data_IF_323293401538
#
_entry.id   IF_323293401538
#
_cell.length_a   1.000
_cell.length_b   1.000
_cell.length_c   1.000
_cell.angle_alpha   90.00
_cell.angle_beta   90.00
_cell.angle_gamma   90.00
#
_symmetry.space_group_name_H-M   'P 1'
#
loop_
_entity.id
_entity.type
_entity.pdbx_description
1 polymer ?
#
# COMPACT_ATOMS: atom_id res chain seq x y z
N UNK A 1 -2.93 12.64 42.62
CA UNK A 1 -4.38 12.50 42.08
C UNK A 1 -4.12 10.91 41.18
N UNK A 2 -4.14 10.28 41.62
CA UNK A 2 -4.13 8.87 40.80
C UNK A 2 -4.74 8.80 39.66
N UNK A 3 -4.30 8.93 38.94
CA UNK A 3 -4.80 8.64 37.43
C UNK A 3 -5.25 7.20 37.45
N UNK A 4 -6.01 6.39 37.37
CA UNK A 4 -6.47 5.40 37.16
C UNK A 4 -6.10 4.65 35.89
N UNK A 5 -4.64 4.00 36.59
CA UNK A 5 -4.33 3.41 34.52
C UNK A 5 -5.57 2.12 34.44
N UNK A 6 -6.20 2.22 33.62
CA UNK A 6 -6.55 1.62 32.89
C UNK A 6 -5.99 0.86 32.35
N UNK A 7 -5.75 -0.71 32.62
CA UNK A 7 -5.14 -1.56 32.33
C UNK A 7 -5.30 -2.04 30.45
N UNK A 8 -4.59 -2.02 29.41
CA UNK A 8 -5.30 -2.15 28.20
C UNK A 8 -5.68 -3.42 28.21
N UNK A 9 -6.00 -4.31 29.35
CA UNK A 9 -6.74 -6.08 28.91
C UNK A 9 -8.07 -5.48 29.23
N UNK A 10 -8.50 -4.64 30.05
CA UNK A 10 -10.24 -4.19 30.26
C UNK A 10 -10.93 -3.27 28.90
N UNK A 11 -10.13 -2.82 28.39
CA UNK A 11 -10.81 -2.24 27.01
C UNK A 11 -11.47 -3.65 25.75
N UNK A 12 -12.25 -3.49 25.63
CA UNK A 12 -13.41 -4.35 25.26
C UNK A 12 -13.87 -3.98 23.65
N UNK A 13 -13.83 -2.34 23.43
CA UNK A 13 -14.21 -2.19 22.18
C UNK A 13 -13.62 -0.62 22.15
N UNK A 14 -13.76 -0.17 20.85
CA UNK A 14 -12.60 1.06 20.71
C UNK A 14 -11.31 1.12 21.16
N UNK A 15 -10.77 -0.10 20.86
CA UNK A 15 -9.05 0.01 21.16
C UNK A 15 -7.99 0.61 20.49
N UNK A 16 -8.60 1.27 19.56
CA UNK A 16 -7.96 2.30 18.51
C UNK A 16 -7.67 3.86 19.36
N UNK A 17 -8.69 3.96 20.33
CA UNK A 17 -8.52 5.47 20.63
C UNK A 17 -8.44 5.32 22.42
N UNK A 18 -8.53 4.38 22.69
CA UNK A 18 -8.62 3.94 23.73
C UNK A 18 -6.92 3.20 24.75
N UNK A 19 -6.65 2.27 23.66
CA UNK A 19 -5.03 1.67 24.11
C UNK A 19 -3.87 2.66 24.23
N UNK A 20 -3.50 2.69 25.36
CA UNK A 20 -1.93 3.63 25.51
C UNK A 20 -1.40 2.96 25.21
N UNK A 21 -0.76 1.70 24.49
CA UNK A 21 0.41 0.49 23.82
C UNK A 21 0.14 0.87 22.67
N UNK A 22 0.87 0.92 21.41
CA UNK A 22 0.87 0.27 20.18
C UNK A 22 0.88 -0.94 19.84
N UNK A 23 1.21 -1.75 20.78
CA UNK A 23 1.40 -3.08 20.77
C UNK A 23 0.02 -3.96 20.86
N UNK A 24 0.54 -5.10 20.39
CA UNK A 24 -0.95 -6.19 20.05
C UNK A 24 -2.08 -6.19 19.80
N UNK A 25 -2.47 -7.27 19.33
CA UNK A 25 -3.77 -7.16 18.49
C UNK A 25 -4.71 -6.39 19.33
N UNK A 26 -6.01 -6.25 19.12
CA UNK A 26 -7.15 -5.49 19.52
C UNK A 26 -8.10 -6.63 19.17
N UNK A 27 -8.85 -7.35 20.12
CA UNK A 27 -10.26 -8.07 19.93
C UNK A 27 -11.26 -7.34 20.28
N UNK A 28 -12.20 -6.97 19.21
CA UNK A 28 -13.63 -6.62 19.00
C UNK A 28 -14.92 -6.80 18.39
N UNK A 29 -15.79 -7.18 18.95
CA UNK A 29 -16.90 -7.05 18.14
C UNK A 29 -16.61 -6.71 16.42
N UNK A 30 -16.87 -7.63 15.71
CA UNK A 30 -16.13 -7.47 14.15
C UNK A 30 -16.75 -6.37 13.68
N UNK A 31 -18.43 -5.99 14.14
CA UNK A 31 -19.67 -5.22 13.35
C UNK A 31 -19.14 -3.85 13.94
N UNK A 32 -18.44 -3.57 14.98
CA UNK A 32 -18.67 -2.64 15.26
C UNK A 32 -17.46 -1.88 16.26
N UNK A 33 -17.35 -1.04 16.90
CA UNK A 33 -15.56 -0.23 17.30
C UNK A 33 -15.23 0.80 16.18
N UNK A 34 -14.81 1.44 16.76
CA UNK A 34 -13.26 2.36 15.77
C UNK A 34 -12.98 2.09 14.88
N UNK A 35 -12.94 2.45 13.64
CA UNK A 35 -12.93 1.40 12.23
C UNK A 35 -11.14 2.26 11.66
N UNK A 36 -10.10 2.23 12.61
CA UNK A 36 -9.10 2.45 11.84
C UNK A 36 -8.32 1.30 11.85
N UNK A 37 -7.60 1.34 10.37
CA UNK A 37 -6.67 -0.10 9.84
C UNK A 37 -6.71 -1.00 11.20
N UNK A 38 -6.72 -2.43 10.99
CA UNK A 38 -6.74 -3.38 11.37
C UNK A 38 -6.91 -2.81 13.16
N UNK A 39 -7.89 -2.06 13.42
CA UNK A 39 -7.93 -1.85 14.67
C UNK A 39 -6.34 -0.83 15.74
N UNK A 40 -5.60 -0.60 14.86
CA UNK A 40 -4.43 0.21 15.19
C UNK A 40 -4.83 1.40 16.01
N UNK A 41 -3.77 1.87 16.68
CA UNK A 41 -4.02 3.20 17.66
C UNK A 41 -4.02 4.34 16.79
N UNK A 42 -5.58 5.32 16.88
CA UNK A 42 -5.46 6.06 15.86
C UNK A 42 -4.81 7.63 16.84
N UNK A 43 -4.20 8.49 15.78
CA UNK A 43 -2.94 9.75 16.02
C UNK A 43 -1.77 9.90 15.25
N UNK A 44 -1.91 11.13 15.67
CA UNK A 44 -0.67 11.90 14.63
C UNK A 44 0.92 11.97 15.25
N UNK A 45 1.10 11.36 16.70
CA UNK A 45 2.19 10.78 17.59
C UNK A 45 3.16 9.74 16.87
N UNK A 46 4.16 9.97 15.79
CA UNK A 46 4.82 9.41 15.23
C UNK A 46 5.97 8.55 16.17
N UNK A 47 6.25 9.06 17.42
CA UNK A 47 7.20 8.72 18.47
C UNK A 47 7.31 7.22 19.02
N UNK A 48 8.09 6.18 18.19
CA UNK A 48 8.42 5.14 18.75
C UNK A 48 7.40 4.17 17.69
N UNK A 49 6.69 4.86 16.34
CA UNK A 49 6.03 3.94 15.29
C UNK A 49 7.62 3.45 14.71
N UNK A 50 7.21 1.78 14.38
CA UNK A 50 8.18 1.12 13.29
C UNK A 50 7.58 1.53 11.99
N UNK A 51 5.98 1.60 11.93
CA UNK A 51 5.60 1.55 10.55
C UNK A 51 3.98 2.95 10.71
N UNK A 52 3.78 3.51 9.90
CA UNK A 52 2.59 4.53 9.74
C UNK A 52 1.37 4.08 8.37
N UNK A 53 0.39 3.67 9.24
CA UNK A 53 -0.30 3.61 7.92
C UNK A 53 -0.96 5.37 7.79
N UNK A 54 -1.62 5.54 6.63
CA UNK A 54 -2.07 6.66 6.17
C UNK A 54 -2.72 6.80 4.94
N UNK A 55 -3.90 7.36 5.01
CA UNK A 55 -4.54 7.34 3.39
C UNK A 55 -4.07 8.99 2.80
N UNK A 56 -4.57 8.75 1.52
CA UNK A 56 -3.91 9.64 0.49
C UNK A 56 -5.57 9.64 -0.12
N UNK A 57 -6.75 10.59 0.09
CA UNK A 57 -8.06 10.47 -0.58
C UNK A 57 -7.83 11.81 -1.95
N UNK A 58 -7.33 10.88 -2.76
CA UNK A 58 -7.24 11.35 -4.36
C UNK A 58 -7.58 10.75 -5.20
N UNK A 59 -8.84 11.12 -6.18
CA UNK A 59 -8.98 10.45 -7.27
C UNK A 59 -9.25 12.02 -8.60
N UNK A 60 -8.53 12.69 -8.58
CA UNK A 60 -8.42 13.55 -9.78
C UNK A 60 -7.77 13.52 -10.53
N UNK A 61 -6.92 12.51 -10.88
CA UNK A 61 -5.69 12.03 -11.70
C UNK A 61 -6.19 10.74 -12.51
N UNK A 62 -7.68 10.41 -11.79
CA UNK A 62 -8.69 9.11 -12.61
C UNK A 62 -8.20 9.79 -14.28
N UNK A 63 -8.48 8.79 -15.11
CA UNK A 63 -8.61 9.17 -16.65
C UNK A 63 -9.86 8.10 -17.13
N UNK A 64 -10.51 7.36 -16.12
CA UNK A 64 -12.20 6.74 -16.47
C UNK A 64 -13.00 7.08 -15.03
N UNK A 65 -13.20 6.14 -14.45
CA UNK A 65 -14.38 6.14 -13.13
C UNK A 65 -13.52 7.12 -11.70
N UNK A 66 -14.04 7.94 -11.68
CA UNK A 66 -13.83 8.31 -10.40
C UNK A 66 -13.94 7.91 -8.90
N UNK A 67 -13.87 7.94 -7.86
CA UNK A 67 -13.94 7.06 -6.37
C UNK A 67 -12.94 6.50 -5.64
N UNK A 68 -11.69 6.83 -6.07
CA UNK A 68 -10.59 6.12 -5.22
C UNK A 68 -10.68 7.14 -3.93
N UNK A 69 -10.75 8.20 -3.94
CA UNK A 69 -10.75 8.93 -2.88
C UNK A 69 -11.51 8.57 -1.86
N UNK A 70 -12.25 7.61 -1.65
CA UNK A 70 -13.04 6.96 -0.80
C UNK A 70 -12.50 5.36 0.13
N UNK A 71 -11.22 5.23 -0.86
CA UNK A 71 -10.33 4.17 -1.02
C UNK A 71 -10.15 3.77 0.17
N UNK A 72 -9.24 4.81 0.98
CA UNK A 72 -8.37 4.56 2.06
C UNK A 72 -9.43 4.25 3.11
N UNK A 73 -11.08 4.80 3.00
CA UNK A 73 -12.06 4.82 4.41
C UNK A 73 -12.31 3.26 4.38
N UNK A 74 -12.85 3.10 2.44
CA UNK A 74 -13.38 1.28 2.25
C UNK A 74 -12.54 0.50 2.82
N UNK A 75 -11.27 0.89 2.64
CA UNK A 75 -9.90 -0.40 3.54
C UNK A 75 -9.97 -0.64 4.66
N UNK A 76 -9.76 0.70 5.68
CA UNK A 76 -10.14 0.99 6.89
C UNK A 76 -11.54 -0.27 7.57
N UNK A 77 -12.65 0.16 6.98
CA UNK A 77 -13.51 -0.87 6.89
C UNK A 77 -13.99 -2.04 6.68
N UNK A 78 -13.04 -2.51 5.78
CA UNK A 78 -12.93 -3.97 5.69
C UNK A 78 -11.65 -4.50 6.30
N UNK A 79 -10.97 -3.90 6.99
CA UNK A 79 -9.84 -4.31 7.75
C UNK A 79 -10.23 -4.93 9.05
N UNK A 80 -11.42 -4.50 9.73
CA UNK A 80 -12.22 -5.08 10.65
C UNK A 80 -12.26 -6.66 10.89
N UNK A 81 -12.71 -7.31 9.98
CA UNK A 81 -12.67 -9.00 9.84
C UNK A 81 -11.08 -8.94 9.84
N UNK A 82 -9.99 -8.34 9.33
CA UNK A 82 -8.68 -9.78 8.87
C UNK A 82 -7.76 -8.96 10.37
N UNK A 83 -8.38 -8.23 11.25
CA UNK A 83 -7.94 -7.88 12.68
C UNK A 83 -8.43 -9.14 13.75
N UNK A 84 -9.33 -9.49 13.24
CA UNK A 84 -9.95 -10.50 14.69
C UNK A 84 -9.03 -11.70 14.73
N UNK A 85 -8.20 -12.22 13.93
CA UNK A 85 -7.42 -13.00 14.42
C UNK A 85 -6.24 -13.19 14.04
N UNK A 86 -5.01 -13.94 14.18
CA UNK A 86 -3.53 -13.74 13.43
C UNK A 86 -3.80 -14.18 12.27
N UNK A 87 -2.63 -13.45 11.56
CA UNK A 87 -3.12 -13.64 9.62
C UNK A 87 -2.50 -15.06 9.30
N UNK A 88 -3.42 -15.63 8.52
CA UNK A 88 -2.77 -16.61 7.76
C UNK A 88 -2.32 -16.89 6.97
N UNK A 89 -1.37 -17.49 6.37
CA UNK A 89 -0.40 -18.45 7.05
C UNK A 89 0.84 -18.15 8.30
N UNK A 90 0.69 -16.88 8.45
CA UNK A 90 1.95 -16.40 9.39
C UNK A 90 1.99 -16.84 10.95
N UNK A 91 0.81 -16.63 11.53
CA UNK A 91 0.40 -17.78 12.56
C UNK A 91 0.92 -16.86 13.60
N UNK A 92 0.87 -15.30 13.81
CA UNK A 92 1.87 -14.63 14.93
C UNK A 92 0.89 -13.26 14.72
N UNK A 93 0.96 -12.59 15.93
CA UNK A 93 0.28 -10.96 15.85
C UNK A 93 1.60 -10.59 15.30
N UNK A 94 1.16 -9.86 14.33
CA UNK A 94 2.49 -8.67 13.79
C UNK A 94 2.82 -7.31 14.46
N UNK A 95 1.81 -7.35 15.72
CA UNK A 95 2.05 -6.03 16.30
C UNK A 95 2.27 -6.20 18.06
N UNK A 96 2.81 -7.56 18.45
CA UNK A 96 3.80 -8.04 19.37
C UNK A 96 4.63 -6.95 19.55
N UNK A 97 5.63 -7.36 18.14
CA UNK A 97 7.12 -7.05 17.92
C UNK A 97 6.96 -5.83 17.27
N UNK A 98 5.69 -5.25 16.14
CA UNK A 98 5.93 -3.69 15.24
C UNK A 98 4.53 -3.08 15.99
N UNK A 99 5.42 -1.15 16.39
CA UNK A 99 4.54 -1.09 16.64
C UNK A 99 4.15 -0.29 15.54
N UNK A 100 2.80 -0.50 14.82
CA UNK A 100 2.29 0.51 13.55
C UNK A 100 0.60 1.17 14.44
N UNK A 101 0.93 2.63 14.23
CA UNK A 101 -0.35 3.61 14.08
C UNK A 101 -1.49 3.53 12.70
N UNK A 102 -2.78 3.83 13.04
CA UNK A 102 -3.61 4.38 11.88
C UNK A 102 -3.03 6.07 12.16
N UNK A 103 -2.55 7.04 11.08
CA UNK A 103 -2.50 8.39 10.74
C UNK A 103 -3.72 9.07 10.84
N UNK A 104 -4.38 8.54 10.33
CA UNK A 104 -5.61 8.84 9.20
C UNK A 104 -5.03 9.52 7.89
N UNK A 105 -5.33 10.58 7.35
CA UNK A 105 -5.52 10.83 5.93
C UNK A 105 -4.35 11.96 6.22
N UNK A 106 -3.88 12.48 4.94
CA UNK A 106 -3.08 13.49 4.11
C UNK A 106 -4.27 14.42 3.56
N UNK A 107 -3.87 15.58 4.90
CA UNK A 107 -4.92 16.91 3.94
C UNK A 107 -4.55 16.92 2.85
N UNK A 108 -5.36 17.41 1.81
CA UNK A 108 -5.11 17.79 0.48
C UNK A 108 -6.15 18.89 0.11
N UNK A 109 -5.86 20.36 -0.49
CA UNK A 109 -6.83 21.26 -1.10
C UNK A 109 -6.97 20.75 -2.41
N UNK A 110 -8.38 20.14 -2.18
CA UNK A 110 -8.16 19.65 -3.74
C UNK A 110 -9.53 20.68 -4.73
N UNK A 111 -9.76 21.71 -4.26
CA UNK A 111 -9.87 23.19 -4.95
C UNK A 111 -8.62 24.01 -5.38
N UNK A 112 -7.31 23.63 -4.86
CA UNK A 112 -6.15 24.04 -5.23
C UNK A 112 -5.04 22.79 -5.66
N UNK A 113 -5.61 21.98 -6.92
CA UNK A 113 -4.88 20.73 -7.33
C UNK A 113 -3.58 20.87 -7.77
N UNK A 114 -3.30 22.33 -8.04
CA UNK A 114 -1.66 22.59 -8.07
C UNK A 114 -0.68 21.92 -6.64
N UNK A 115 -1.62 22.12 -5.23
CA UNK A 115 -0.61 22.17 -4.51
C UNK A 115 -0.63 20.12 -3.77
N UNK A 116 -1.69 19.69 -4.69
CA UNK A 116 -1.68 18.21 -3.94
C UNK A 116 -0.53 17.72 -4.51
N UNK A 117 0.49 17.40 -5.06
CA UNK A 117 1.73 17.14 -5.34
C UNK A 117 2.37 17.33 -3.89
N UNK A 118 2.44 18.62 -3.81
CA UNK A 118 3.50 19.08 -2.64
C UNK A 118 3.27 18.49 -1.37
N UNK A 119 2.13 18.54 -1.36
CA UNK A 119 1.25 18.33 0.40
C UNK A 119 1.53 16.73 0.11
N UNK A 120 1.36 15.75 -0.72
CA UNK A 120 1.64 14.43 -0.34
C UNK A 120 3.38 14.54 -0.03
N UNK A 121 4.13 15.13 -0.71
CA UNK A 121 5.40 15.11 -0.49
C UNK A 121 6.14 15.50 1.09
N UNK A 122 5.18 16.38 1.33
CA UNK A 122 5.17 16.87 2.34
C UNK A 122 4.89 16.22 3.69
N UNK A 123 3.67 15.39 3.39
CA UNK A 123 3.06 14.19 4.33
C UNK A 123 4.19 13.01 4.55
N UNK A 124 4.72 12.64 3.21
CA UNK A 124 5.78 11.33 3.51
C UNK A 124 6.92 12.08 4.42
N UNK A 125 7.43 12.80 3.67
CA UNK A 125 8.83 13.48 4.40
C UNK A 125 8.15 13.94 5.97
N UNK A 126 7.30 14.27 6.51
CA UNK A 126 7.40 14.26 8.04
C UNK A 126 7.17 13.03 8.63
N UNK A 127 5.99 11.91 8.09
CA UNK A 127 6.50 10.49 8.51
C UNK A 127 7.69 10.02 8.87
N UNK A 128 8.26 10.24 7.36
CA UNK A 128 9.99 9.01 6.97
C UNK A 128 10.90 10.00 7.81
N UNK A 129 10.84 11.15 7.83
CA UNK A 129 12.01 12.39 9.28
C UNK A 129 11.43 11.32 10.55
N UNK A 130 10.62 10.88 11.46
CA UNK A 130 10.26 10.19 12.44
C UNK A 130 11.08 8.81 12.45
N UNK A 131 11.76 8.14 11.23
CA UNK A 131 12.19 6.93 11.08
C UNK A 131 11.33 5.79 10.85
N UNK A 132 9.74 5.86 11.13
CA UNK A 132 8.75 5.02 10.58
C UNK A 132 9.01 4.92 9.05
N UNK A 133 8.51 3.56 8.29
CA UNK A 133 8.31 3.04 7.53
C UNK A 133 6.70 3.47 6.91
N UNK A 134 6.34 3.85 5.98
CA UNK A 134 5.02 4.13 5.60
C UNK A 134 4.06 3.38 4.74
N UNK A 135 3.12 2.88 5.09
CA UNK A 135 1.97 1.83 4.60
C UNK A 135 0.81 2.73 3.97
N UNK A 136 0.99 3.05 2.80
CA UNK A 136 0.03 4.23 2.27
C UNK A 136 -1.29 3.37 1.53
N UNK A 137 -2.60 3.90 1.94
CA UNK A 137 -3.84 4.02 1.07
C UNK A 137 -4.03 4.73 -0.01
N UNK A 138 -3.79 4.49 -0.95
CA UNK A 138 -4.26 5.62 -2.19
C UNK A 138 -6.12 5.59 -1.72
N UNK A 139 -6.32 6.70 -2.61
CA UNK A 139 -6.90 6.83 -4.01
C UNK A 139 -5.98 6.27 -4.49
N UNK A 140 -6.48 7.30 -6.15
CA UNK A 140 -5.99 7.10 -7.26
C UNK A 140 -4.34 6.59 -7.55
N UNK A 141 -3.92 5.93 -8.36
CA UNK A 141 -2.24 5.47 -8.58
C UNK A 141 -1.52 6.83 -8.34
N UNK A 142 -1.53 7.79 -8.91
CA UNK A 142 -0.80 8.95 -9.30
C UNK A 142 -0.14 9.33 -7.39
N UNK A 143 -0.76 9.16 -6.65
CA UNK A 143 -0.18 9.37 -5.22
C UNK A 143 1.33 8.87 -5.23
N UNK A 144 1.75 7.58 -5.77
CA UNK A 144 2.72 6.70 -5.75
C UNK A 144 3.94 7.61 -6.07
N UNK A 145 3.63 8.88 -6.96
CA UNK A 145 4.81 9.72 -7.69
C UNK A 145 5.19 10.66 -6.49
N UNK A 146 5.01 11.41 -5.67
CA UNK A 146 4.86 12.30 -4.97
C UNK A 146 5.42 10.99 -3.19
N UNK A 147 4.52 9.67 -3.02
CA UNK A 147 5.32 9.22 -2.43
C UNK A 147 7.02 9.26 -2.53
N UNK A 148 7.08 8.49 -3.95
CA UNK A 148 8.62 8.37 -4.25
C UNK A 148 10.09 9.08 -4.58
N UNK A 149 8.57 10.23 -4.57
CA UNK A 149 9.65 11.38 -4.10
C UNK A 149 10.39 11.75 -2.68
N UNK A 150 9.38 11.69 -2.23
CA UNK A 150 10.13 12.10 -0.44
C UNK A 150 10.81 10.61 -0.06
N UNK A 151 10.67 9.24 -0.46
CA UNK A 151 11.65 7.62 -0.23
C UNK A 151 12.75 8.37 -1.14
N UNK A 152 12.86 8.52 -1.74
CA UNK A 152 14.46 9.03 -2.36
C UNK A 152 15.15 9.93 -1.69
N UNK A 153 14.44 10.88 -1.27
CA UNK A 153 14.92 11.91 -0.04
C UNK A 153 15.63 11.05 0.82
N UNK A 154 15.23 10.00 1.59
CA UNK A 154 15.33 9.09 2.41
C UNK A 154 16.43 8.03 2.55
N UNK A 155 15.94 7.45 1.20
CA UNK A 155 16.46 6.01 1.28
C UNK A 155 17.84 6.31 0.20
N UNK A 156 17.68 7.18 -0.81
CA UNK A 156 18.73 7.41 -1.83
C UNK A 156 18.08 6.95 -3.19
N UNK A 157 18.50 7.40 -4.12
CA UNK A 157 18.27 7.26 -5.55
C UNK A 157 18.92 6.71 -6.51
N UNK A 158 18.53 5.61 -7.43
CA UNK A 158 17.42 5.08 -7.59
C UNK A 158 16.67 4.30 -6.92
N UNK A 159 15.57 4.08 -6.34
CA UNK A 159 14.69 2.76 -5.94
C UNK A 159 14.39 1.66 -6.86
N UNK A 160 14.32 0.74 -6.19
CA UNK A 160 13.51 -0.72 -7.25
C UNK A 160 11.97 -0.20 -7.04
N UNK A 161 11.37 -0.38 -8.21
CA UNK A 161 9.87 -0.74 -8.00
C UNK A 161 9.81 -1.94 -8.07
N UNK A 162 8.22 -2.43 -7.17
CA UNK A 162 7.76 -3.63 -7.32
C UNK A 162 6.33 -3.59 -7.56
N UNK A 163 5.89 -3.29 -8.64
CA UNK A 163 4.59 -2.57 -8.98
C UNK A 163 3.63 -4.02 -9.92
N UNK A 164 2.40 -3.98 -8.92
CA UNK A 164 1.14 -5.07 -9.14
C UNK A 164 0.00 -4.28 -9.51
N UNK A 165 0.10 -4.46 -11.03
CA UNK A 165 -1.27 -3.67 -11.92
C UNK A 165 -1.55 -4.34 -13.21
N UNK A 166 -2.82 -3.98 -13.95
CA UNK A 166 -2.72 -4.12 -15.37
C UNK A 166 -2.25 -3.20 -16.19
N UNK A 167 -1.72 -2.06 -15.71
CA UNK A 167 -1.40 -0.95 -16.38
C UNK A 167 -0.15 -0.92 -16.04
N UNK A 168 0.48 0.09 -16.81
CA UNK A 168 2.24 -0.03 -17.12
C UNK A 168 2.71 1.24 -16.15
N UNK A 169 1.24 2.48 -16.09
CA UNK A 169 1.41 4.07 -15.77
C UNK A 169 2.81 4.47 -16.18
N UNK A 170 3.41 4.47 -17.41
CA UNK A 170 4.48 4.68 -18.27
C UNK A 170 4.53 5.72 -19.52
N UNK A 171 2.77 5.63 -19.80
CA UNK A 171 2.44 6.09 -21.11
C UNK A 171 3.38 7.64 -21.09
N UNK A 172 4.09 7.80 -22.04
CA UNK A 172 4.69 9.36 -21.90
C UNK A 172 3.55 10.46 -21.90
N UNK A 173 4.13 11.38 -21.04
CA UNK A 173 3.86 12.77 -20.85
C UNK A 173 4.75 13.96 -20.16
N UNK A 174 4.60 14.44 -21.68
CA UNK A 174 6.04 15.55 -21.44
C UNK A 174 5.24 16.67 -20.60
N UNK A 175 4.26 16.68 -19.99
CA UNK A 175 3.34 17.71 -19.78
C UNK A 175 3.68 18.38 -18.15
N UNK A 176 4.87 19.18 -17.69
CA UNK A 176 5.12 19.39 -16.41
C UNK A 176 3.99 19.48 -15.09
N UNK A 177 3.44 19.33 -14.24
CA UNK A 177 2.97 19.52 -13.29
C UNK A 177 1.00 18.57 -13.57
N UNK A 178 1.34 17.87 -15.23
CA UNK A 178 -0.24 17.04 -15.11
C UNK A 178 -0.31 16.22 -14.01
N UNK A 179 -2.03 16.03 -13.61
CA UNK A 179 -2.16 15.32 -12.86
C UNK A 179 -2.91 13.80 -13.74
N UNK A 180 -2.22 12.97 -13.85
CA UNK A 180 -2.63 11.13 -14.30
C UNK A 180 -2.04 10.69 -13.87
N UNK A 181 -3.10 9.56 -13.66
CA UNK A 181 -2.41 8.16 -12.82
C UNK A 181 -2.01 7.23 -13.65
N UNK A 182 -2.08 7.33 -15.21
CA UNK A 182 -1.42 6.72 -15.99
C UNK A 182 -0.04 7.12 -16.64
N UNK A 183 0.45 7.56 -15.85
CA UNK A 183 1.93 9.03 -16.66
C UNK A 183 2.51 9.11 -15.73
N UNK A 184 2.77 8.71 -14.37
CA UNK A 184 3.33 9.36 -13.37
C UNK A 184 5.16 8.26 -13.06
N UNK A 185 4.56 7.03 -13.50
CA UNK A 185 5.72 5.92 -13.33
C UNK A 185 6.67 6.58 -14.46
N UNK A 186 6.19 6.86 -16.13
CA UNK A 186 7.43 7.83 -16.72
C UNK A 186 7.62 8.99 -16.17
N UNK A 187 7.17 9.70 -15.70
CA UNK A 187 7.70 10.66 -15.27
C UNK A 187 8.97 10.58 -14.25
N UNK A 188 8.67 9.16 -13.61
CA UNK A 188 9.15 8.33 -11.98
C UNK A 188 10.18 8.10 -12.90
N UNK A 189 10.37 7.31 -13.88
CA UNK A 189 11.93 6.93 -14.88
C UNK A 189 12.44 8.29 -15.26
N UNK A 190 11.98 9.46 -15.50
CA UNK A 190 12.36 10.35 -16.99
C UNK A 190 13.14 11.42 -15.24
N UNK A 191 12.56 11.48 -14.15
CA UNK A 191 13.22 12.19 -12.91
C UNK A 191 14.22 11.14 -12.46
N UNK A 192 14.46 9.80 -12.87
CA UNK A 192 15.53 8.97 -12.03
C UNK A 192 15.15 8.45 -10.85
N UNK A 193 14.23 8.82 -10.38
CA UNK A 193 13.44 8.13 -9.36
C UNK A 193 13.45 6.89 -9.26
N UNK A 194 13.26 5.97 -10.36
CA UNK A 194 13.46 4.70 -10.43
C UNK A 194 14.11 4.03 -11.08
N UNK A 195 15.06 2.50 -10.68
CA UNK A 195 15.99 1.98 -11.88
C UNK A 195 15.44 0.72 -12.78
N UNK A 196 15.15 1.29 -13.59
CA UNK A 196 14.38 0.54 -14.59
C UNK A 196 14.98 -0.92 -14.90
N UNK A 197 16.17 -1.61 -14.67
CA UNK A 197 16.60 -2.10 -14.53
C UNK A 197 16.15 -3.26 -13.59
N UNK A 198 16.14 -2.80 -12.30
CA UNK A 198 16.12 -3.47 -11.45
C UNK A 198 14.73 -3.34 -10.71
N UNK A 199 13.45 -2.85 -11.77
CA UNK A 199 11.94 -2.90 -11.39
C UNK A 199 11.26 -3.80 -11.90
N UNK A 200 9.92 -3.91 -11.59
CA UNK A 200 9.66 -5.28 -12.15
C UNK A 200 7.89 -4.61 -11.95
N UNK A 201 7.28 -5.08 -12.97
CA UNK A 201 5.67 -4.99 -12.99
C UNK A 201 5.08 -6.33 -13.00
N UNK A 202 3.74 -6.54 -12.67
CA UNK A 202 3.44 -7.74 -12.46
C UNK A 202 1.62 -7.84 -12.18
N UNK A 203 1.45 -8.54 -13.33
CA UNK A 203 -0.02 -8.07 -13.88
C UNK A 203 -0.84 -7.54 -15.25
N UNK A 204 0.46 -6.97 -15.74
CA UNK A 204 0.29 -5.89 -16.90
C UNK A 204 -0.26 -7.07 -18.10
N UNK A 205 -1.68 -5.84 -18.29
CA UNK A 205 -2.61 -6.50 -19.67
C UNK A 205 -2.88 -5.40 -19.97
N UNK A 206 -2.61 -4.40 -20.38
CA UNK A 206 -2.36 -3.01 -20.97
C UNK A 206 -1.20 -2.91 -21.99
N UNK A 207 -1.43 -2.21 -23.22
CA UNK A 207 -0.30 -2.04 -23.90
C UNK A 207 0.07 -0.33 -23.84
N UNK A 208 1.64 -0.20 -24.08
CA UNK A 208 2.40 0.80 -24.32
C UNK A 208 3.68 0.60 -25.71
N UNK A 209 3.53 1.61 -26.03
CA UNK A 209 4.72 1.10 -27.75
C UNK A 209 5.64 1.67 -26.69
N UNK A 210 6.41 2.07 -25.89
CA UNK A 210 7.44 1.61 -24.84
C UNK A 210 7.08 1.68 -23.49
N UNK A 211 7.77 0.19 -23.28
CA UNK A 211 7.88 0.00 -21.48
C UNK A 211 8.72 0.30 -20.15
N UNK A 212 9.41 1.55 -21.33
CA UNK A 212 10.80 2.25 -20.52
C UNK A 212 11.94 1.49 -20.04
N UNK A 213 12.10 -0.03 -20.45
CA UNK A 213 12.78 -0.77 -19.88
C UNK A 213 12.51 -1.19 -18.76
N UNK A 214 11.68 -1.23 -17.88
CA UNK A 214 11.08 -2.37 -17.00
C UNK A 214 11.05 -3.52 -17.50
N UNK A 215 11.25 -4.31 -16.70
CA UNK A 215 10.57 -5.82 -16.88
C UNK A 215 9.30 -6.29 -16.15
N UNK A 216 8.73 -6.81 -17.32
CA UNK A 216 7.07 -7.29 -16.88
C UNK A 216 6.78 -8.71 -17.15
N UNK A 217 6.28 -8.64 -15.98
CA UNK A 217 5.49 -10.15 -15.97
C UNK A 217 3.80 -9.96 -15.54
N UNK A 218 3.69 -10.02 -17.57
CA UNK A 218 2.01 -10.03 -17.32
C UNK A 218 1.46 -11.16 -17.17
N UNK A 219 -0.11 -10.28 -16.66
CA UNK A 219 -0.51 -11.27 -16.33
C UNK A 219 -0.99 -13.19 -17.17
N UNK A 220 -0.39 -13.24 -18.42
CA UNK A 220 -0.37 -14.66 -18.90
C UNK A 220 0.56 -14.89 -18.49
N UNK A 221 1.87 -14.61 -18.60
CA UNK A 221 3.09 -15.15 -17.96
C UNK A 221 2.44 -15.39 -16.09
N UNK A 222 2.25 -15.15 -15.46
CA UNK A 222 1.61 -15.22 -14.13
C UNK A 222 0.70 -16.57 -14.04
N UNK A 223 -0.10 -16.44 -14.96
CA UNK A 223 -0.64 -17.55 -14.95
C UNK A 223 -0.11 -18.49 -15.78
N UNK A 224 0.75 -18.90 -16.63
CA UNK A 224 1.35 -19.75 -16.90
C UNK A 224 2.02 -20.25 -15.41
N UNK A 225 3.28 -19.38 -15.48
CA UNK A 225 4.65 -19.83 -14.47
C UNK A 225 4.27 -19.92 -12.98
N UNK A 226 2.92 -19.61 -12.23
CA UNK A 226 2.16 -19.48 -11.20
C UNK A 226 3.24 -18.85 -9.92
N UNK A 227 2.85 -18.66 -9.17
CA UNK A 227 3.11 -17.57 -7.99
C UNK A 227 4.82 -17.86 -7.44
N UNK A 228 5.25 -19.19 -7.47
CA UNK A 228 6.52 -19.15 -6.97
C UNK A 228 7.79 -18.89 -7.91
N UNK A 229 7.45 -19.03 -9.36
CA UNK A 229 8.27 -18.41 -10.30
C UNK A 229 7.86 -17.06 -10.60
N UNK A 230 6.84 -16.34 -10.34
CA UNK A 230 6.62 -14.85 -10.07
C UNK A 230 7.59 -14.19 -8.76
N UNK A 231 7.37 -15.11 -7.88
CA UNK A 231 8.66 -14.65 -6.39
C UNK A 231 9.86 -14.59 -6.93
N UNK A 232 10.47 -16.11 -7.63
CA UNK A 232 11.79 -16.24 -7.67
C UNK A 232 12.00 -14.93 -9.06
N UNK A 233 11.46 -14.96 -9.80
CA UNK A 233 11.59 -13.62 -10.75
C UNK A 233 12.09 -12.26 -10.18
N UNK A 234 11.26 -11.84 -9.30
CA UNK A 234 11.28 -10.56 -8.37
C UNK A 234 12.27 -9.96 -7.80
N UNK A 235 12.35 -11.41 -6.86
CA UNK A 235 13.94 -11.56 -6.37
C UNK A 235 14.97 -11.78 -7.11
N UNK A 236 15.36 -12.25 -8.30
CA UNK A 236 16.52 -11.75 -8.94
C UNK A 236 16.33 -10.60 -9.84
N UNK A 237 15.40 -9.98 -9.92
CA UNK A 237 15.41 -8.65 -10.42
C UNK A 237 15.81 -7.55 -9.69
N UNK A 238 15.19 -7.64 -8.34
CA UNK A 238 15.60 -6.35 -7.26
C UNK A 238 16.44 -6.83 -6.22
N UNK A 239 16.84 -8.04 -6.04
CA UNK A 239 18.15 -8.66 -5.23
C UNK A 239 18.33 -7.93 -3.91
N UNK A 240 18.41 -7.34 -3.14
CA UNK A 240 18.77 -6.65 -1.66
C UNK A 240 18.71 -4.78 -1.94
N UNK A 241 18.32 -4.68 -3.19
CA UNK A 241 18.03 -2.78 -3.58
C UNK A 241 16.81 -2.27 -2.54
N UNK A 242 16.79 -1.26 -2.07
CA UNK A 242 16.32 -0.45 -1.41
C UNK A 242 15.28 -0.32 -2.66
N UNK A 243 13.47 -0.89 -1.82
CA UNK A 243 12.56 -1.29 -3.11
C UNK A 243 11.10 -0.53 -2.53
N UNK A 244 10.77 0.36 -3.31
CA UNK A 244 9.13 0.69 -3.06
C UNK A 244 8.00 -0.26 -3.78
N UNK A 245 7.29 -0.60 -2.55
CA UNK A 245 6.02 -1.69 -3.30
C UNK A 245 4.82 -1.04 -3.56
N UNK A 246 4.12 -1.27 -4.38
CA UNK A 246 3.22 -0.32 -5.01
C UNK A 246 2.09 -1.71 -5.12
N UNK A 247 0.81 -1.73 -4.89
CA UNK A 247 -0.10 -2.43 -5.42
C UNK A 247 -1.29 -1.77 -5.51
N UNK A 248 -1.72 -1.78 -7.09
CA UNK A 248 -2.98 -1.70 -7.64
C UNK A 248 -3.84 -2.67 -7.56
N UNK A 249 -5.09 -2.49 -7.10
CA UNK A 249 -5.73 -3.26 -6.76
C UNK A 249 -6.58 -4.06 -8.34
N UNK A 250 -6.66 -3.60 -9.05
CA UNK A 250 -7.00 -3.33 -10.41
C UNK A 250 -5.95 -4.99 -10.92
N UNK A 251 -4.47 -4.81 -10.54
CA UNK A 251 -4.01 -6.05 -11.19
C UNK A 251 -4.62 -7.47 -11.02
N UNK A 252 -5.90 -6.79 -9.75
CA UNK A 252 -6.54 -8.42 -9.97
C UNK A 252 -8.14 -8.35 -10.71
N UNK A 253 -8.05 -9.61 -11.25
CA UNK A 253 -9.07 -9.48 -12.22
C UNK A 253 -10.57 -8.75 -11.30
N UNK A 254 -11.11 -8.61 -12.45
CA UNK A 254 -12.68 -7.90 -12.23
C UNK A 254 -13.86 -8.19 -11.44
N UNK A 255 -13.68 -10.03 -11.47
CA UNK A 255 -13.88 -10.87 -10.52
C UNK A 255 -13.69 -10.76 -9.04
N UNK A 256 -12.65 -10.35 -8.82
CA UNK A 256 -12.52 -9.84 -7.43
C UNK A 256 -12.07 -8.75 -6.72
N UNK A 257 -11.70 -7.70 -7.98
CA UNK A 257 -11.29 -6.57 -7.52
C UNK A 257 -12.64 -6.02 -8.81
N UNK A 258 -14.24 -5.73 -8.44
CA UNK A 258 -14.90 -5.26 -9.04
C UNK A 258 -14.80 -3.40 -8.91
N UNK A 259 -14.27 -3.39 -7.60
CA UNK A 259 -14.67 -1.72 -6.94
C UNK A 259 -13.26 -1.10 -7.21
N UNK A 260 -13.07 -0.71 -8.34
CA UNK A 260 -11.49 0.16 -8.84
C UNK A 260 -12.17 1.12 -10.52
N UNK A 261 -11.44 1.76 -11.09
CA UNK A 261 -11.50 2.69 -11.86
C UNK A 261 -11.59 2.12 -13.53
N UNK A 262 -10.31 1.54 -13.41
CA UNK A 262 -10.06 0.79 -14.70
C UNK A 262 -9.84 -0.55 -14.62
N UNK A 263 -11.16 -0.92 -14.61
CA UNK A 263 -10.90 -2.59 -14.20
C UNK A 263 -10.83 -3.30 -16.05
N UNK A 264 -9.84 -4.15 -16.24
CA UNK A 264 -9.37 -4.81 -16.98
C UNK A 264 -9.51 -6.19 -16.69
N UNK A 265 -10.12 -7.21 -17.54
CA UNK A 265 -10.39 -8.53 -17.81
C UNK A 265 -9.41 -9.36 -18.22
N UNK A 266 -9.06 -10.47 -17.06
CA UNK A 266 -8.41 -11.23 -17.57
C UNK A 266 -6.75 -11.33 -16.07
N UNK A 267 -7.55 -10.92 -15.44
CA UNK A 267 -6.24 -10.64 -14.22
C UNK A 267 -6.34 -11.53 -13.40
N UNK A 268 -5.09 -11.29 -12.00
CA UNK A 268 -4.66 -12.10 -11.33
C UNK A 268 -6.02 -12.44 -10.29
N UNK A 269 -6.14 -13.75 -9.73
CA UNK A 269 -7.01 -13.96 -8.83
C UNK A 269 -6.49 -13.29 -7.00
N UNK A 270 -7.47 -13.50 -6.28
CA UNK A 270 -6.64 -12.92 -5.22
C UNK A 270 -5.11 -13.91 -4.19
N UNK A 271 -6.30 -15.18 -4.94
CA UNK A 271 -5.19 -16.10 -4.12
C UNK A 271 -3.68 -16.34 -5.05
N UNK A 272 -3.56 -15.80 -5.77
CA UNK A 272 -2.19 -15.51 -6.88
C UNK A 272 -2.12 -14.03 -6.61
N UNK A 273 -2.16 -13.15 -6.13
CA UNK A 273 -1.47 -11.60 -5.37
C UNK A 273 -1.54 -12.07 -3.80
N UNK A 274 -2.32 -12.57 -3.34
CA UNK A 274 -1.68 -12.62 -2.23
C UNK A 274 -0.20 -14.01 -1.57
N UNK A 275 -0.84 -15.10 -2.43
CA UNK A 275 0.63 -15.56 -2.25
C UNK A 275 1.92 -15.19 -2.66
N UNK A 276 1.80 -14.25 -3.90
CA UNK A 276 3.12 -13.94 -4.29
C UNK A 276 3.46 -12.82 -3.20
N UNK A 277 2.80 -12.02 -2.91
CA UNK A 277 2.94 -10.66 -1.42
C UNK A 277 3.69 -11.64 -0.21
N UNK A 278 3.27 -12.55 -0.02
CA UNK A 278 3.67 -13.50 1.44
C UNK A 278 5.44 -13.82 0.79
N UNK A 279 5.22 -14.24 -0.38
CA UNK A 279 6.38 -14.96 -0.85
C UNK A 279 7.56 -13.97 -0.72
N UNK A 280 7.46 -12.29 -0.78
CA UNK A 280 8.68 -11.54 -0.39
C UNK A 280 9.45 -11.23 0.78
N UNK A 281 9.47 -12.26 1.53
CA UNK A 281 10.11 -12.61 2.94
C UNK A 281 11.66 -11.36 2.76
N UNK A 282 12.01 -11.59 1.50
CA UNK A 282 13.75 -11.15 1.73
C UNK A 282 13.88 -9.97 1.31
N UNK A 283 13.10 -9.68 0.46
CA UNK A 283 13.00 -8.28 0.00
C UNK A 283 13.28 -6.45 1.20
N UNK A 284 13.85 -5.80 0.80
CA UNK A 284 14.26 -4.80 0.95
C UNK A 284 13.37 -3.80 1.00
N UNK A 285 12.08 -3.86 1.59
CA UNK A 285 10.79 -2.96 1.30
C UNK A 285 11.26 -1.72 2.33
N UNK A 286 11.00 -0.32 1.06
CA UNK A 286 11.61 0.53 2.35
C UNK A 286 10.33 1.75 2.30
N UNK A 287 9.11 1.88 1.33
CA UNK A 287 7.63 1.41 1.90
C UNK A 287 6.83 1.31 0.68
N UNK A 288 5.48 1.70 0.77
CA UNK A 288 4.35 0.52 0.23
C UNK A 288 3.25 1.34 0.10
N UNK A 289 2.16 0.74 -1.01
CA UNK A 289 1.19 1.51 -0.69
C UNK A 289 0.18 0.82 -1.20
N UNK A 290 -1.42 0.39 -1.33
CA UNK A 290 -2.18 -0.36 -2.15
C UNK A 290 -3.23 1.52 -2.77
N UNK A 291 -3.79 1.01 -3.40
CA UNK A 291 -4.22 1.80 -4.41
C UNK A 291 -5.58 1.70 -5.34
N UNK A 292 -6.04 2.67 -5.29
CA UNK A 292 -7.65 2.26 -6.63
C UNK A 292 -8.46 1.23 -6.07
N UNK A 293 -8.52 1.66 -4.84
CA UNK A 293 -9.78 0.71 -4.28
C UNK A 293 -11.15 2.11 -4.58
N UNK A 294 -11.69 1.91 -5.38
CA UNK A 294 -13.25 2.59 -5.58
C UNK A 294 -14.41 2.17 -4.66
N UNK A 295 -14.60 2.33 -3.70
CA UNK A 295 -15.95 1.57 -3.04
C UNK A 295 -17.30 1.73 -3.51
N UNK A 296 -17.20 2.68 -4.04
CA UNK A 296 -18.62 2.82 -5.34
C UNK A 296 -19.51 1.97 -6.03
N UNK A 297 -18.20 1.00 -6.73
CA UNK A 297 -17.84 0.30 -7.46
C UNK A 297 -17.71 -0.99 -6.96
N UNK A 298 -17.50 -1.34 -5.80
CA UNK A 298 -17.10 -2.30 -4.79
C UNK A 298 -18.46 -2.85 -4.68
N UNK A 299 -18.80 -4.33 -4.83
CA UNK A 299 -19.51 -5.80 -4.39
C UNK A 299 -19.34 -6.15 -3.28
N UNK A 300 -20.00 -6.37 -2.19
CA UNK A 300 -19.75 -6.48 -0.91
C UNK A 300 -18.67 -6.29 -0.57
N UNK A 301 -17.86 -5.32 -0.69
CA UNK A 301 -16.50 -5.08 0.06
C UNK A 301 -15.24 -6.30 -0.56
N UNK A 302 -15.80 -6.60 -1.76
CA UNK A 302 -14.54 -7.83 -1.71
C UNK A 302 -13.53 -7.21 -2.13
N UNK A 303 -13.47 -6.14 -3.09
CA UNK A 303 -12.25 -4.97 -3.23
C UNK A 303 -11.27 -4.64 -2.26
N UNK A 304 -12.82 -4.23 -1.25
CA UNK A 304 -11.43 -3.43 -0.21
C UNK A 304 -11.03 -4.74 1.03
N UNK A 305 -11.75 -5.80 0.76
CA UNK A 305 -10.83 -6.99 1.33
C UNK A 305 -9.81 -7.55 0.99
N UNK A 306 -9.84 -7.55 0.02
CA UNK A 306 -8.62 -7.92 -0.65
C UNK A 306 -7.54 -6.78 -0.66
N UNK A 307 -7.57 -5.68 -0.58
CA UNK A 307 -6.57 -4.55 -0.60
C UNK A 307 -6.27 -4.68 0.93
N UNK A 308 -7.52 -5.06 1.96
CA UNK A 308 -6.81 -4.77 3.37
C UNK A 308 -5.79 -6.38 3.56
N UNK A 309 -5.97 -7.39 2.96
CA UNK A 309 -5.75 -8.55 3.12
C UNK A 309 -4.18 -8.37 2.50
N UNK A 310 -4.14 -7.99 1.08
CA UNK A 310 -2.54 -7.48 1.18
C UNK A 310 -1.80 -6.29 1.94
N UNK A 311 -2.69 -5.60 2.42
CA UNK A 311 -2.27 -4.72 3.57
C UNK A 311 -1.60 -5.54 4.73
N UNK A 312 -2.44 -6.42 4.76
CA UNK A 312 -2.04 -7.25 6.59
C UNK A 312 -0.50 -7.81 6.18
N UNK A 313 -0.83 -8.36 5.24
CA UNK A 313 0.40 -9.62 4.79
C UNK A 313 1.78 -8.40 4.63
N UNK A 314 1.89 -7.31 4.09
CA UNK A 314 2.69 -6.31 3.92
C UNK A 314 3.29 -5.64 5.46
N UNK A 315 2.07 -6.00 5.62
CA UNK A 315 2.47 -5.95 8.06
C UNK A 315 3.17 -6.59 8.38
N UNK A 316 2.77 -8.00 8.05
CA UNK A 316 3.23 -9.47 8.39
C UNK A 316 4.69 -9.54 8.07
N UNK A 317 5.17 -9.25 6.88
CA UNK A 317 6.24 -9.38 5.86
C UNK A 317 7.32 -7.76 6.89
N UNK A 318 6.95 -7.25 7.47
CA UNK A 318 7.59 -5.75 8.23
C UNK A 318 7.82 -6.32 10.02
N UNK A 319 6.86 -6.71 10.03
CA UNK A 319 7.27 -7.46 11.60
C UNK A 319 7.86 -8.91 11.67
N UNK A 320 7.87 -9.81 10.55
CA UNK A 320 9.14 -10.79 10.68
C UNK A 320 10.46 -10.21 10.11
N UNK A 321 10.58 -9.05 9.45
CA UNK A 321 12.20 -8.36 9.05
C UNK A 321 12.31 -7.97 10.34
N UNK A 322 11.37 -7.21 11.22
CA UNK A 322 11.72 -6.79 12.27
C UNK A 322 12.62 -7.61 13.19
N UNK A 323 12.03 -8.61 13.82
CA UNK A 323 11.97 -9.95 14.81
C UNK A 323 13.75 -10.18 13.74
N UNK A 324 13.58 -10.35 12.37
CA UNK A 324 15.15 -10.91 12.13
C UNK A 324 15.87 -9.64 12.24
N UNK A 325 16.10 -8.12 12.67
CA UNK A 325 16.75 -7.67 12.86
C UNK A 325 16.88 -6.80 11.64
N UNK A 326 16.32 -6.71 10.66
CA UNK A 326 16.68 -6.34 9.16
C UNK A 326 15.67 -5.00 9.12
N UNK A 327 14.96 -4.66 9.52
CA UNK A 327 14.26 -3.50 9.43
C UNK A 327 15.20 -2.29 10.19
N UNK A 328 16.19 -1.46 9.24
CA UNK A 328 16.72 -0.42 9.44
C UNK A 328 16.06 0.81 9.15
#
# INVERSE_FOLDING_TARGET
MHEDATDDSDIKIDGAISRKSPYGLAYEPTFAGVLSFMRRSYGKNLKGADLVISGVPLDLAVTHRPGARLGPQGIRLASAEVASLKPYPWGFDPFENLAVIDYGDCYLDVHNPMTIHDAIVDHARHILKSGARMLTFGGDHYVTYPLLKAHVEKFGKPLSLIHFDAHCDTWADDVPGSLNHGSMFYKAVKDGLIDVEHSVQIGIRTWNDDFMGINILDAAWVHRHGTDAVIAEVNRIVGNRPAYFTFDIDCLDPAFAPGTGTPVSGGLSAAQGLAIVRGFTELNLVGMDVVEVAPAYDQSQITALAAAHIACDLICLFAKRKADGKLT
#
